data_IF_667211383478
#
_entry.id   IF_667211383478
#
_cell.length_a   1.000
_cell.length_b   1.000
_cell.length_c   1.000
_cell.angle_alpha   90.00
_cell.angle_beta   90.00
_cell.angle_gamma   90.00
#
_symmetry.space_group_name_H-M   'P 1'
#
loop_
_entity.id
_entity.type
_entity.pdbx_description
1 polymer ?
#
# COMPACT_ATOMS: atom_id res chain seq x y z
N UNK A 1 6.28 -20.47 -2.55
CA UNK A 1 6.29 -19.51 -2.02
C UNK A 1 6.73 -18.22 -1.89
N UNK A 2 7.00 -17.72 -2.96
CA UNK A 2 7.27 -16.05 -3.20
C UNK A 2 6.19 -15.21 -3.93
N UNK A 3 4.85 -15.65 -3.28
CA UNK A 3 2.95 -14.57 -4.26
C UNK A 3 2.67 -13.68 -3.08
N UNK A 4 3.49 -13.86 -1.52
CA UNK A 4 2.53 -13.46 -0.48
C UNK A 4 3.69 -12.05 -0.08
N UNK A 5 4.75 -11.79 -0.16
CA UNK A 5 5.20 -10.95 0.20
C UNK A 5 4.98 -9.37 -0.37
N UNK A 6 4.58 -9.44 -1.45
CA UNK A 6 4.41 -8.74 -2.50
C UNK A 6 3.08 -8.14 -1.76
N UNK A 7 2.01 -8.90 -1.86
CA UNK A 7 0.46 -8.38 -1.03
C UNK A 7 0.73 -8.00 -0.01
N UNK A 8 1.65 -7.95 0.55
CA UNK A 8 2.26 -7.08 2.57
C UNK A 8 1.98 -5.48 1.66
N UNK A 9 2.35 -5.44 0.97
CA UNK A 9 2.93 -3.82 0.74
C UNK A 9 1.60 -3.47 -0.27
N UNK A 10 0.89 -4.21 -0.69
CA UNK A 10 -0.08 -3.99 -1.62
C UNK A 10 -1.67 -4.01 -0.28
N UNK A 11 -1.67 -4.37 0.42
CA UNK A 11 -2.57 -4.90 1.11
C UNK A 11 -3.08 -3.73 2.04
N UNK A 12 -1.95 -2.69 2.41
CA UNK A 12 -2.32 -1.44 3.21
C UNK A 12 -2.96 -0.23 3.09
N UNK A 13 -3.39 -0.23 1.41
CA UNK A 13 -3.55 0.66 0.16
C UNK A 13 -4.88 0.26 0.66
N UNK A 14 -5.80 -1.16 0.97
CA UNK A 14 -7.03 -1.21 0.73
C UNK A 14 -7.65 -1.45 1.98
N UNK A 15 -6.98 -1.53 3.48
CA UNK A 15 -7.68 -1.49 4.09
C UNK A 15 -8.53 -0.31 4.90
N UNK A 16 -8.86 0.63 4.14
CA UNK A 16 -9.53 1.99 5.13
C UNK A 16 -11.13 1.89 4.12
N UNK A 17 -11.47 1.31 4.69
CA UNK A 17 -13.71 1.27 4.42
C UNK A 17 -13.98 2.40 3.88
N UNK A 18 -14.88 2.88 3.38
CA UNK A 18 -15.43 4.06 2.78
C UNK A 18 -15.59 5.05 4.23
N UNK A 19 -16.03 4.82 4.55
CA UNK A 19 -15.66 6.13 5.56
C UNK A 19 -14.52 6.72 6.54
N UNK A 20 -12.98 6.66 5.83
CA UNK A 20 -11.93 7.24 6.21
C UNK A 20 -12.07 7.97 5.03
N UNK A 21 -11.85 8.21 3.85
CA UNK A 21 -11.31 8.84 2.82
C UNK A 21 -11.13 10.39 3.28
N UNK A 22 -9.65 10.67 3.70
CA UNK A 22 -9.36 11.84 3.68
C UNK A 22 -9.70 13.02 2.41
N UNK A 23 -9.90 14.37 2.36
CA UNK A 23 -10.47 15.02 1.68
C UNK A 23 -8.47 15.30 0.73
N UNK A 24 -9.11 15.17 -0.83
CA UNK A 24 -7.91 15.72 -0.94
C UNK A 24 -7.42 17.31 -1.31
N UNK A 25 -6.50 17.51 -0.90
CA UNK A 25 -6.05 19.00 -0.89
C UNK A 25 -5.90 19.31 -2.39
N UNK A 26 -7.16 20.26 -2.73
CA UNK A 26 -6.77 21.19 -4.03
C UNK A 26 -8.02 20.23 -4.97
N UNK A 27 -9.08 19.61 -4.22
CA UNK A 27 -10.10 18.94 -4.72
C UNK A 27 -11.26 19.51 -4.44
N UNK A 28 -12.82 19.81 -4.84
CA UNK A 28 -13.21 20.32 -4.60
C UNK A 28 -13.94 19.35 -4.01
N UNK A 29 -14.83 19.79 -2.75
CA UNK A 29 -15.77 18.90 -1.88
C UNK A 29 -17.32 18.31 -2.16
N UNK A 30 -17.38 18.79 -3.85
CA UNK A 30 -18.10 18.65 -4.38
C UNK A 30 -18.25 17.62 -5.14
N UNK A 31 -16.43 17.42 -5.85
CA UNK A 31 -15.84 16.21 -6.46
C UNK A 31 -15.30 15.19 -5.05
N UNK A 32 -14.88 15.69 -4.22
CA UNK A 32 -15.11 14.71 -2.99
C UNK A 32 -15.86 14.13 -2.86
N UNK A 33 -17.25 14.42 -2.86
CA UNK A 33 -18.77 13.43 -2.37
C UNK A 33 -18.78 13.13 -3.56
N UNK A 34 -19.11 13.11 -5.22
CA UNK A 34 -19.11 12.03 -5.71
C UNK A 34 -18.08 10.63 -5.87
N UNK A 35 -16.50 10.86 -5.48
CA UNK A 35 -16.03 9.86 -5.22
C UNK A 35 -16.62 9.31 -3.78
N UNK A 36 -16.93 9.44 -2.76
CA UNK A 36 -17.51 8.85 -1.73
C UNK A 36 -18.75 8.07 -1.94
N UNK A 37 -20.16 8.67 -3.17
CA UNK A 37 -20.88 8.55 -3.90
C UNK A 37 -20.77 6.80 -4.17
N UNK A 38 -19.51 7.21 -5.16
CA UNK A 38 -19.00 6.33 -6.38
C UNK A 38 -18.23 4.60 -5.83
N UNK A 39 -17.22 5.13 -4.50
CA UNK A 39 -17.65 4.19 -3.12
C UNK A 39 -18.09 3.65 -2.34
N UNK A 40 -19.85 3.82 -2.51
CA UNK A 40 -20.86 3.43 -1.69
C UNK A 40 -21.46 2.71 -3.22
N UNK A 41 -21.96 1.37 -2.57
CA UNK A 41 -21.66 0.31 -1.78
C UNK A 41 -19.87 0.14 -1.74
N UNK A 42 -19.27 -0.29 -0.73
CA UNK A 42 -17.81 -0.56 -0.82
C UNK A 42 -17.49 -1.28 -2.22
N UNK A 43 -16.88 -1.09 -2.87
CA UNK A 43 -16.44 -2.15 -4.35
C UNK A 43 -15.60 -3.29 -3.53
N UNK A 44 -16.49 -4.18 -4.78
CA UNK A 44 -16.54 -6.04 -4.46
C UNK A 44 -15.13 -6.25 -4.68
N UNK A 45 -13.53 -5.40 -3.94
CA UNK A 45 -12.58 -5.73 -4.50
C UNK A 45 -11.59 -4.74 -5.16
N UNK A 46 -10.12 -5.04 -5.42
CA UNK A 46 -9.12 -4.26 -5.93
C UNK A 46 -9.57 -3.94 -7.04
N UNK A 47 -9.87 -4.50 -8.34
CA UNK A 47 -10.15 -4.22 -9.39
C UNK A 47 -11.61 -3.20 -9.81
N UNK A 48 -12.41 -3.34 -8.60
CA UNK A 48 -13.53 -2.49 -8.79
C UNK A 48 -13.36 -1.28 -8.20
N UNK A 49 -12.13 -1.16 -7.30
CA UNK A 49 -11.92 0.33 -6.73
C UNK A 49 -11.34 0.85 -7.67
N UNK A 50 -10.19 0.68 -8.09
CA UNK A 50 -9.21 0.79 -9.02
C UNK A 50 -9.59 1.55 -10.27
N UNK A 51 -11.05 0.86 -10.46
CA UNK A 51 -11.94 1.40 -12.28
C UNK A 51 -12.54 2.67 -11.39
N UNK A 52 -13.19 2.37 -10.47
CA UNK A 52 -13.55 3.48 -9.82
C UNK A 52 -12.84 5.04 -9.67
N UNK A 53 -12.09 5.04 -8.79
CA UNK A 53 -10.62 5.77 -8.54
C UNK A 53 -10.30 6.11 -10.10
N UNK A 54 -10.08 6.08 -11.17
CA UNK A 54 -9.75 5.99 -12.72
C UNK A 54 -10.40 7.15 -13.24
N UNK A 55 -12.10 6.52 -13.33
CA UNK A 55 -13.40 6.65 -13.59
C UNK A 55 -13.79 8.53 -12.98
N UNK A 56 -13.26 8.35 -11.58
CA UNK A 56 -12.99 9.66 -11.06
C UNK A 56 -12.28 10.67 -11.33
N UNK A 57 -11.07 9.92 -11.08
CA UNK A 57 -9.49 11.10 -11.71
C UNK A 57 -10.18 11.81 -13.19
N UNK A 58 -10.44 10.93 -14.07
CA UNK A 58 -10.65 11.32 -15.52
C UNK A 58 -12.00 12.18 -15.77
N UNK A 59 -12.83 11.70 -14.28
CA UNK A 59 -14.13 13.34 -14.41
C UNK A 59 -13.74 14.16 -13.88
N UNK A 60 -12.24 14.45 -13.18
CA UNK A 60 -11.83 16.13 -12.50
C UNK A 60 -11.74 16.79 -13.45
N UNK A 61 -11.86 18.37 -13.80
CA UNK A 61 -10.87 19.13 -14.18
C UNK A 61 -9.59 19.24 -13.93
N UNK A 62 -9.00 19.90 -15.21
CA UNK A 62 -7.34 19.50 -14.98
C UNK A 62 -6.83 20.23 -14.50
N UNK A 63 -6.94 21.44 -13.18
CA UNK A 63 -6.59 21.62 -11.67
C UNK A 63 -6.36 20.58 -10.71
N UNK A 64 -7.77 20.06 -10.65
CA UNK A 64 -8.33 19.03 -9.49
C UNK A 64 -7.50 17.87 -9.58
N UNK A 65 -7.45 17.56 -10.89
CA UNK A 65 -7.11 16.28 -11.38
C UNK A 65 -5.22 15.87 -11.68
N UNK A 66 -4.85 17.50 -11.87
CA UNK A 66 -3.21 17.76 -10.81
C UNK A 66 -2.98 17.63 -9.46
N UNK A 67 -4.07 18.27 -8.76
CA UNK A 67 -3.74 17.83 -7.61
C UNK A 67 -4.19 16.52 -7.01
N UNK A 68 -5.23 16.36 -7.14
CA UNK A 68 -5.04 14.45 -6.94
C UNK A 68 -4.33 13.76 -7.37
N UNK A 69 -3.36 14.12 -8.52
CA UNK A 69 -2.03 13.32 -8.78
C UNK A 69 -0.74 13.81 -7.73
N UNK A 70 -0.64 14.73 -7.72
CA UNK A 70 0.34 14.96 -7.11
C UNK A 70 0.12 14.69 -5.36
N UNK A 71 -1.38 14.69 -4.72
CA UNK A 71 -1.34 13.97 -3.89
C UNK A 71 -1.17 12.40 -3.64
N UNK A 72 -1.71 11.68 -4.87
CA UNK A 72 -1.15 10.49 -4.92
C UNK A 72 0.05 10.10 -4.62
N UNK A 73 1.17 10.79 -5.36
CA UNK A 73 2.59 10.67 -5.56
C UNK A 73 2.72 11.07 -4.01
N UNK A 74 2.54 11.54 -3.41
CA UNK A 74 3.00 12.06 -1.87
C UNK A 74 2.74 10.85 -0.54
N UNK A 75 1.21 10.43 -1.29
CA UNK A 75 1.07 9.50 -0.32
C UNK A 75 1.71 8.08 -0.70
N UNK A 76 2.16 8.08 -1.94
CA UNK A 76 2.71 6.85 -2.68
C UNK A 76 4.21 7.02 -1.69
N UNK A 77 5.46 8.23 -1.75
CA UNK A 77 6.47 8.62 -1.30
C UNK A 77 6.12 8.13 0.26
N UNK A 78 5.13 8.85 0.74
CA UNK A 78 5.09 8.85 2.40
C UNK A 78 4.93 6.93 2.66
N UNK A 79 4.08 6.70 2.15
CA UNK A 79 4.19 4.78 2.42
C UNK A 79 5.13 3.97 2.13
N UNK A 80 5.80 4.91 1.25
CA UNK A 80 7.63 3.95 0.94
C UNK A 80 8.18 4.43 2.21
N UNK A 81 8.31 5.33 2.55
CA UNK A 81 9.05 6.02 3.37
C UNK A 81 9.07 5.16 4.95
N UNK A 82 7.44 5.11 4.97
CA UNK A 82 6.98 4.34 6.39
C UNK A 82 7.06 2.73 5.71
N UNK A 83 7.20 2.32 5.14
CA UNK A 83 7.61 0.66 4.31
C UNK A 83 8.87 0.25 5.18
N UNK A 84 10.17 1.56 4.53
CA UNK A 84 11.54 1.54 5.14
C UNK A 84 12.33 1.39 6.47
N UNK A 85 11.11 2.45 7.55
CA UNK A 85 11.05 2.75 8.60
C UNK A 85 10.50 1.86 9.12
N UNK A 86 9.66 0.33 8.72
CA UNK A 86 8.86 -0.12 9.33
C UNK A 86 10.07 -1.11 9.44
N UNK A 87 10.42 -1.92 10.93
CA UNK A 87 11.08 -3.17 11.11
C UNK A 87 10.40 -4.19 10.64
N UNK A 88 11.08 -5.63 10.45
CA UNK A 88 10.84 -6.83 10.32
C UNK A 88 11.02 -6.96 12.00
N UNK A 89 10.29 -7.26 12.99
CA UNK A 89 10.52 -8.30 13.99
C UNK A 89 11.32 -9.41 14.09
N UNK A 90 12.66 -9.42 14.33
CA UNK A 90 13.37 -10.74 14.67
C UNK A 90 14.57 -10.22 13.50
N UNK A 91 14.10 -9.66 12.33
CA UNK A 91 15.62 -8.93 11.31
C UNK A 91 16.65 -7.95 11.43
N UNK A 92 17.58 -8.50 11.45
CA UNK A 92 18.79 -7.87 11.82
C UNK A 92 19.08 -6.38 11.29
N UNK A 93 19.41 -5.52 11.79
CA UNK A 93 19.44 -3.89 11.27
C UNK A 93 20.16 -4.08 10.15
N UNK A 94 21.25 -4.69 10.37
CA UNK A 94 21.86 -4.85 8.73
C UNK A 94 21.45 -5.53 7.49
N UNK A 95 20.79 -6.40 7.79
CA UNK A 95 19.72 -6.66 6.78
C UNK A 95 18.13 -5.52 6.32
N UNK A 96 18.05 -5.44 7.38
CA UNK A 96 16.98 -3.97 7.00
C UNK A 96 17.88 -2.96 6.41
N UNK A 97 18.95 -2.38 6.43
CA UNK A 97 19.81 -1.45 5.81
C UNK A 97 19.60 -1.81 4.66
N UNK A 98 20.01 -2.90 4.03
CA UNK A 98 20.00 -3.82 2.86
C UNK A 98 19.20 -3.54 2.28
N UNK A 99 17.62 -3.76 2.74
CA UNK A 99 16.24 -3.72 2.25
C UNK A 99 16.20 -2.23 1.98
N UNK A 100 16.95 -1.08 2.97
CA UNK A 100 16.61 0.06 2.57
C UNK A 100 17.35 0.64 1.06
N UNK A 101 18.63 0.18 1.02
CA UNK A 101 19.40 0.36 -0.51
C UNK A 101 18.66 -0.32 -1.44
N UNK A 102 18.44 -1.54 -1.49
CA UNK A 102 17.53 -2.15 -2.65
C UNK A 102 16.17 -1.31 -2.69
N UNK A 103 15.85 -0.98 -1.92
CA UNK A 103 14.52 -0.07 -1.96
C UNK A 103 14.40 1.33 -2.73
N UNK A 104 15.78 1.96 -2.71
CA UNK A 104 15.88 3.00 -2.79
C UNK A 104 16.89 3.48 -4.57
N UNK A 105 16.30 3.89 -5.06
CA UNK A 105 15.14 4.58 -5.30
C UNK A 105 13.76 3.38 -5.01
N UNK A 106 12.61 4.45 -4.65
CA UNK A 106 11.34 3.61 -4.92
C UNK A 106 11.05 2.72 -6.63
N UNK A 107 10.49 1.84 -6.21
CA UNK A 107 10.31 0.45 -6.85
C UNK A 107 9.77 1.40 -8.23
N UNK A 108 9.44 1.26 -9.42
CA UNK A 108 8.31 1.99 -10.58
C UNK A 108 7.38 0.89 -11.00
N UNK A 109 6.48 0.30 -9.76
CA UNK A 109 5.61 -0.43 -9.75
C UNK A 109 5.90 -2.11 -9.43
N UNK A 110 4.71 -2.78 -9.67
CA UNK A 110 4.78 -4.35 -8.60
C UNK A 110 5.81 -5.30 -8.90
N UNK A 111 6.31 -5.19 -10.20
CA UNK A 111 7.39 -6.09 -10.91
C UNK A 111 8.76 -5.91 -10.15
N UNK A 112 8.85 -4.52 -10.14
CA UNK A 112 10.69 -4.08 -9.89
C UNK A 112 10.23 -4.18 -7.94
N UNK A 113 9.42 -4.13 -7.64
CA UNK A 113 9.31 -4.41 -6.24
C UNK A 113 9.48 -5.49 -5.65
N UNK A 114 8.95 -6.20 -6.63
CA UNK A 114 9.09 -8.48 -6.61
C UNK A 114 10.60 -8.30 -6.48
N UNK A 115 10.98 -7.82 -7.95
CA UNK A 115 12.35 -8.21 -7.97
C UNK A 115 13.46 -7.80 -7.24
N UNK A 116 13.02 -6.83 -6.42
CA UNK A 116 13.66 -6.08 -5.05
C UNK A 116 13.24 -6.62 -3.91
N UNK A 117 11.94 -7.02 -3.62
CA UNK A 117 12.21 -8.03 -2.51
C UNK A 117 13.02 -9.36 -2.55
N UNK A 118 13.14 -10.06 -3.81
CA UNK A 118 13.80 -11.51 -4.09
C UNK A 118 14.73 -11.23 -4.18
N UNK A 119 15.72 -10.46 -4.64
CA UNK A 119 17.20 -9.84 -4.23
C UNK A 119 17.33 -9.71 -2.75
N UNK A 120 16.45 -9.01 -2.23
CA UNK A 120 16.81 -8.77 -0.21
C UNK A 120 16.72 -10.25 0.31
N UNK A 121 15.65 -10.74 -0.01
CA UNK A 121 15.49 -12.25 0.37
C UNK A 121 16.12 -12.97 0.07
N UNK A 122 16.70 -13.06 -0.94
CA UNK A 122 18.05 -14.19 -1.46
C UNK A 122 19.03 -13.86 -0.70
N UNK A 123 19.55 -12.44 0.14
CA UNK A 123 20.54 -12.19 0.28
C UNK A 123 20.87 -11.84 1.81
N UNK A 124 19.24 -12.79 2.64
CA UNK A 124 19.39 -12.59 4.13
C UNK A 124 20.25 -14.17 4.94
N UNK A 125 20.80 -13.80 5.79
CA UNK A 125 21.57 -14.87 6.84
C UNK A 125 20.13 -15.51 7.15
N UNK A 126 20.58 -17.40 7.45
CA UNK A 126 19.46 -18.32 7.66
C UNK A 126 18.55 -17.78 8.47
N UNK A 127 19.17 -16.93 9.72
CA UNK A 127 18.44 -16.59 10.42
C UNK A 127 17.26 -15.12 10.74
N UNK A 128 17.89 -14.17 9.51
CA UNK A 128 17.07 -13.06 9.65
C UNK A 128 15.94 -14.14 8.27
N UNK A 129 16.69 -14.64 7.75
CA UNK A 129 15.36 -15.02 6.68
C UNK A 129 13.89 -16.67 7.78
N UNK A 130 14.44 -16.75 8.48
CA UNK A 130 13.59 -17.64 9.16
C UNK A 130 12.45 -16.44 10.24
N UNK A 131 13.24 -15.41 10.65
CA UNK A 131 12.46 -14.16 10.91
C UNK A 131 11.65 -13.75 10.49
N UNK A 132 12.17 -13.35 9.15
CA UNK A 132 10.89 -12.75 8.02
C UNK A 132 10.01 -13.63 7.79
N UNK A 133 9.97 -15.22 7.40
CA UNK A 133 9.30 -16.05 7.22
C UNK A 133 8.10 -16.13 8.40
N UNK A 134 8.81 -16.26 9.62
CA UNK A 134 7.94 -16.32 10.84
C UNK A 134 6.89 -14.80 10.93
N UNK A 135 7.38 -13.34 10.89
CA UNK A 135 6.54 -12.34 10.80
C UNK A 135 5.94 -12.79 9.31
N UNK A 136 5.86 -13.16 8.20
CA UNK A 136 4.94 -13.62 7.01
C UNK A 136 3.71 -14.14 7.92
N UNK A 137 4.12 -15.31 8.53
CA UNK A 137 2.71 -16.30 8.87
C UNK A 137 2.13 -15.59 10.07
N UNK A 138 2.82 -14.90 11.25
CA UNK A 138 2.35 -14.48 11.67
C UNK A 138 0.91 -13.13 11.14
N UNK A 139 1.68 -12.39 10.26
CA UNK A 139 0.84 -11.50 9.77
C UNK A 139 -0.52 -12.30 8.91
N UNK A 140 -0.43 -13.36 7.92
CA UNK A 140 -1.32 -14.23 7.97
C UNK A 140 -2.25 -15.05 8.58
N UNK A 141 -1.82 -15.45 10.15
CA UNK A 141 -3.00 -15.35 10.48
C UNK A 141 -3.82 -14.71 11.25
N UNK A 142 -3.67 -13.53 11.29
CA UNK A 142 -4.43 -12.41 12.05
C UNK A 142 -5.63 -11.73 11.09
N UNK A 143 -4.94 -12.72 9.59
CA UNK A 143 -6.36 -12.51 8.84
C UNK A 143 -6.55 -10.60 8.78
N UNK A 144 -7.51 -10.44 7.50
CA UNK A 144 -7.91 -8.98 7.74
C UNK A 144 -8.65 -8.50 8.78
N UNK A 145 -8.27 -7.27 9.65
CA UNK A 145 -8.98 -6.70 10.73
C UNK A 145 -10.42 -7.17 10.39
N UNK A 146 -11.56 -7.23 11.31
CA UNK A 146 -12.63 -7.47 11.72
C UNK A 146 -13.49 -6.36 10.80
N UNK A 147 -14.33 -6.12 10.20
CA UNK A 147 -15.23 -4.70 10.22
C UNK A 147 -15.62 -3.81 11.52
N UNK A 148 -15.29 -2.82 11.32
CA UNK A 148 -15.80 -1.85 12.37
C UNK A 148 -17.35 -2.35 13.19
N UNK A 149 -17.38 -2.70 14.04
CA UNK A 149 -18.62 -2.97 14.43
C UNK A 149 -20.13 -3.06 14.04
N UNK A 150 -20.65 -4.00 13.52
CA UNK A 150 -22.13 -4.00 14.43
C UNK A 150 -22.15 -5.01 15.42
N UNK A 151 -22.24 -3.86 16.56
CA UNK A 151 -22.75 -3.67 18.26
C UNK A 151 -24.33 -3.37 18.33
#
# INVERSE_FOLDING_TARGET
MMKLLVLLALAMAVAAGPGMMEDIPGVSQANMERLRQSLNPRPNGPEEFKRKMQEWENSLPSAERAAAQAHREQMQERHHAEFLQRGIPGVSAASMDKLRQIMTPRPNGPEEFRQKMNEWINSLPPEDKAAAEAHEQQMRQRGPPPPPGNH
#
